data_IF_305442017007
#
_entry.id   IF_305442017007
#
_cell.length_a   1.000
_cell.length_b   1.000
_cell.length_c   1.000
_cell.angle_alpha   90.00
_cell.angle_beta   90.00
_cell.angle_gamma   90.00
#
_symmetry.space_group_name_H-M   'P 1'
#
loop_
_entity.id
_entity.type
_entity.pdbx_description
1 polymer ?
#
# COMPACT_ATOMS: atom_id res chain seq x y z
N UNK A 1 10.71 -4.02 -20.27
CA UNK A 1 10.99 -4.53 -18.82
C UNK A 1 10.35 -5.41 -18.71
N UNK A 2 8.70 -5.53 -18.38
CA UNK A 2 7.97 -6.45 -18.39
C UNK A 2 7.87 -7.98 -19.37
N UNK A 3 8.35 -7.23 -20.57
CA UNK A 3 8.42 -8.32 -21.96
C UNK A 3 9.62 -8.91 -21.20
N UNK A 4 10.97 -8.34 -21.15
CA UNK A 4 12.10 -8.76 -20.57
C UNK A 4 12.32 -10.03 -19.65
N UNK A 5 11.66 -9.79 -18.60
CA UNK A 5 10.98 -10.12 -16.67
C UNK A 5 10.67 -11.60 -17.52
N UNK A 6 10.00 -11.44 -18.53
CA UNK A 6 8.94 -12.58 -18.98
C UNK A 6 9.49 -13.75 -19.85
N UNK A 7 10.42 -13.09 -19.90
CA UNK A 7 11.25 -14.04 -21.36
C UNK A 7 12.50 -14.57 -20.71
N UNK A 8 13.14 -13.58 -19.36
CA UNK A 8 14.51 -14.04 -18.90
C UNK A 8 13.95 -15.19 -17.88
N UNK A 9 12.75 -14.92 -17.27
CA UNK A 9 12.29 -15.48 -15.80
C UNK A 9 11.55 -17.38 -16.41
N UNK A 10 10.88 -16.74 -17.26
CA UNK A 10 10.09 -17.96 -18.19
C UNK A 10 9.13 -18.25 -17.14
N UNK A 11 7.82 -18.61 -17.87
CA UNK A 11 7.12 -19.20 -17.53
C UNK A 11 6.83 -20.30 -16.13
N UNK A 12 7.91 -21.22 -16.32
CA UNK A 12 8.22 -22.21 -15.25
C UNK A 12 9.29 -21.50 -13.94
N UNK A 13 9.28 -20.51 -13.96
CA UNK A 13 10.03 -20.16 -13.02
C UNK A 13 9.03 -20.79 -11.50
N UNK A 14 9.73 -20.82 -10.27
CA UNK A 14 9.03 -20.94 -9.66
C UNK A 14 9.60 -20.36 -8.25
N UNK A 15 8.46 -19.30 -7.61
CA UNK A 15 8.71 -18.43 -6.83
C UNK A 15 8.19 -18.67 -5.26
N UNK A 16 7.18 -19.90 -5.12
CA UNK A 16 6.33 -20.51 -4.30
C UNK A 16 5.61 -21.87 -4.10
N UNK A 17 5.70 -22.48 -3.02
CA UNK A 17 4.89 -23.35 -3.04
C UNK A 17 3.07 -23.19 -2.42
N UNK A 18 3.11 -22.46 -2.77
CA UNK A 18 1.92 -21.83 -2.73
C UNK A 18 1.32 -21.59 -3.97
N UNK A 19 0.42 -22.16 -4.97
CA UNK A 19 -0.58 -22.22 -5.72
C UNK A 19 -1.57 -21.63 -6.02
N UNK A 20 -2.61 -21.33 -6.91
CA UNK A 20 -4.19 -21.25 -7.35
C UNK A 20 -4.45 -22.25 -8.74
N UNK A 21 -5.54 -22.31 -8.96
CA UNK A 21 -6.08 -23.41 -10.10
C UNK A 21 -5.80 -22.47 -11.26
N UNK A 22 -5.89 -21.52 -11.05
CA UNK A 22 -5.15 -20.18 -12.38
C UNK A 22 -3.67 -20.59 -12.46
N UNK A 23 -2.95 -20.70 -11.55
CA UNK A 23 -1.35 -20.76 -11.92
C UNK A 23 -0.80 -19.72 -11.24
N UNK A 24 -1.65 -18.83 -10.80
CA UNK A 24 -0.75 -17.86 -9.68
C UNK A 24 0.06 -18.49 -8.65
N UNK A 25 1.25 -18.04 -8.25
CA UNK A 25 2.11 -17.71 -6.86
C UNK A 25 2.02 -17.21 -6.60
N UNK A 26 1.80 -17.88 -4.90
CA UNK A 26 1.72 -16.60 -3.43
C UNK A 26 2.66 -16.29 -2.45
N UNK A 27 2.98 -15.15 -2.34
CA UNK A 27 4.17 -14.71 -1.58
C UNK A 27 4.21 -13.96 -0.75
N UNK A 28 4.54 -13.63 0.45
CA UNK A 28 4.17 -12.13 1.39
C UNK A 28 4.97 -11.09 0.99
N UNK A 29 4.40 -10.32 1.19
CA UNK A 29 5.28 -8.61 0.59
C UNK A 29 5.23 -8.39 2.11
N UNK A 30 6.24 -7.32 2.39
CA UNK A 30 6.64 -6.09 3.34
C UNK A 30 7.06 -5.22 2.51
N UNK A 31 7.19 -4.27 2.67
CA UNK A 31 6.91 -2.86 2.09
C UNK A 31 7.49 -1.71 3.39
N UNK A 32 8.61 -1.03 2.89
CA UNK A 32 8.91 -0.19 3.54
C UNK A 32 8.60 1.35 3.14
N UNK A 33 8.56 2.38 3.77
CA UNK A 33 8.51 3.55 3.83
C UNK A 33 9.19 4.26 2.76
N UNK A 34 8.93 5.72 2.31
CA UNK A 34 9.75 6.24 1.07
C UNK A 34 8.90 7.57 0.68
N UNK A 35 8.39 8.27 1.67
CA UNK A 35 7.27 9.32 1.16
C UNK A 35 6.95 8.71 -0.45
N UNK A 36 6.81 10.08 -1.01
CA UNK A 36 5.94 10.01 -2.77
C UNK A 36 6.48 9.11 -3.15
N UNK A 37 8.10 8.18 -3.11
CA UNK A 37 8.66 7.52 -3.75
C UNK A 37 7.57 6.20 -3.50
N UNK A 38 7.03 6.35 -2.93
CA UNK A 38 5.62 4.90 -2.24
C UNK A 38 4.92 4.83 -3.40
N UNK A 39 4.83 5.71 -4.72
CA UNK A 39 4.20 5.27 -5.86
C UNK A 39 4.97 4.26 -6.61
N UNK A 40 6.29 4.17 -6.50
CA UNK A 40 6.94 3.08 -6.76
C UNK A 40 6.84 1.99 -6.41
N UNK A 41 6.15 1.28 -5.24
CA UNK A 41 6.07 0.26 -4.39
C UNK A 41 4.80 0.10 -5.41
N UNK A 42 3.89 0.85 -5.96
CA UNK A 42 2.23 0.34 -6.73
C UNK A 42 3.13 -0.32 -7.95
N UNK A 43 4.16 0.12 -9.01
CA UNK A 43 4.45 -0.24 -9.97
C UNK A 43 5.47 -1.52 -9.48
N UNK A 44 5.98 -1.63 -8.82
CA UNK A 44 6.73 -3.04 -8.21
C UNK A 44 5.65 -3.95 -8.06
N UNK A 45 4.47 -4.18 -7.26
CA UNK A 45 3.13 -4.68 -7.52
C UNK A 45 2.79 -5.02 -8.63
N UNK A 46 2.44 -3.96 -9.55
CA UNK A 46 2.02 -4.57 -10.72
C UNK A 46 2.79 -5.27 -11.50
N UNK A 47 4.32 -5.40 -11.92
CA UNK A 47 4.76 -6.46 -12.58
C UNK A 47 5.00 -7.61 -11.40
N UNK A 48 4.90 -7.40 -10.47
CA UNK A 48 4.55 -9.22 -9.98
C UNK A 48 3.22 -9.94 -10.08
N UNK A 49 2.17 -8.90 -9.94
CA UNK A 49 1.00 -9.37 -10.92
C UNK A 49 0.73 -10.13 -11.83
N UNK A 50 1.73 -8.69 -12.82
CA UNK A 50 1.63 -9.61 -14.05
C UNK A 50 2.68 -10.84 -14.71
N UNK A 51 3.39 -10.71 -13.39
CA UNK A 51 3.90 -12.28 -14.02
C UNK A 51 3.45 -13.21 -12.99
N UNK A 52 1.95 -13.09 -12.49
CA UNK A 52 1.40 -14.25 -11.94
C UNK A 52 1.38 -14.37 -10.56
N UNK A 53 2.09 -13.58 -9.69
CA UNK A 53 2.44 -13.31 -8.60
C UNK A 53 1.51 -12.84 -7.48
N UNK A 54 1.21 -13.65 -6.29
CA UNK A 54 -0.15 -12.86 -5.86
C UNK A 54 0.53 -13.10 -4.57
N UNK A 55 -0.58 -12.21 -3.08
CA UNK A 55 0.19 -11.52 -2.04
C UNK A 55 -0.82 -12.59 -1.11
N UNK A 56 -0.66 -13.07 -0.08
CA UNK A 56 -0.95 -13.64 1.20
C UNK A 56 -0.67 -12.51 2.31
N UNK A 57 0.51 -12.62 2.98
CA UNK A 57 0.48 -11.53 4.03
C UNK A 57 1.22 -11.00 3.56
N UNK A 58 0.54 -9.69 4.05
CA UNK A 58 1.02 -7.84 4.08
C UNK A 58 1.39 -7.58 5.34
N UNK A 59 2.45 -6.91 4.93
CA UNK A 59 3.24 -5.99 5.95
C UNK A 59 3.75 -4.62 5.13
N UNK A 60 3.48 -3.68 6.03
CA UNK A 60 4.17 -2.41 5.12
C UNK A 60 4.62 -1.19 6.48
N UNK A 61 5.01 0.36 7.00
CA UNK A 61 5.63 1.26 7.82
C UNK A 61 5.74 2.34 6.70
N UNK A 62 4.91 3.35 7.10
CA UNK A 62 5.29 4.40 6.28
C UNK A 62 4.44 4.96 4.95
N UNK A 63 4.90 4.88 3.78
CA UNK A 63 4.12 5.11 2.26
C UNK A 63 4.06 3.45 2.11
N UNK A 64 4.68 2.70 2.83
CA UNK A 64 4.01 0.71 2.57
C UNK A 64 3.17 0.60 3.06
N UNK A 65 2.59 1.41 4.41
CA UNK A 65 1.37 1.06 5.37
C UNK A 65 0.59 1.52 4.41
N UNK A 66 0.11 2.64 3.91
CA UNK A 66 -0.73 3.21 2.82
C UNK A 66 -1.03 2.34 1.82
N UNK A 67 -0.25 1.19 0.93
CA UNK A 67 0.09 1.25 -0.06
C UNK A 67 -0.34 -0.84 0.56
N UNK A 68 -0.24 -1.35 1.74
CA UNK A 68 -0.36 -2.32 2.12
C UNK A 68 -2.00 -2.35 2.92
N UNK A 69 -2.57 -1.50 3.68
CA UNK A 69 -3.76 -1.13 3.51
C UNK A 69 -5.06 -1.31 2.67
N UNK A 70 -4.42 -0.46 1.40
CA UNK A 70 -4.87 -0.54 0.10
C UNK A 70 -4.96 -1.72 -0.95
N UNK A 71 -3.69 -2.24 -0.95
CA UNK A 71 -3.90 -3.50 -1.24
C UNK A 71 -4.73 -4.95 -0.35
N UNK A 72 -5.25 -4.83 0.65
CA UNK A 72 -5.61 -5.28 1.74
C UNK A 72 -7.26 -4.98 1.46
N UNK A 73 -7.62 -3.81 1.23
CA UNK A 73 -8.68 -3.70 1.00
C UNK A 73 -9.23 -3.75 -0.38
N UNK A 74 -8.33 -3.85 -1.70
CA UNK A 74 -8.46 -3.80 -2.99
C UNK A 74 -9.93 -4.95 -3.79
N UNK A 75 -9.34 -6.11 -2.48
CA UNK A 75 -10.51 -7.51 -3.08
C UNK A 75 -9.68 -8.54 -2.64
N UNK A 76 -9.89 -9.82 -2.65
CA UNK A 76 -9.71 -10.96 -2.40
C UNK A 76 -8.22 -11.18 -3.22
N UNK A 77 -8.01 -12.18 -2.29
CA UNK A 77 -5.95 -12.96 -2.25
C UNK A 77 -5.85 -13.02 -3.80
N UNK A 78 -6.87 -13.58 -4.51
CA UNK A 78 -6.26 -14.03 -6.19
C UNK A 78 -6.70 -13.33 -7.04
N UNK A 79 -6.94 -11.92 -6.53
CA UNK A 79 -7.28 -10.36 -7.34
C UNK A 79 -5.90 -9.87 -7.68
N UNK A 80 -5.77 -9.35 -8.58
CA UNK A 80 -4.93 -8.03 -8.72
C UNK A 80 -5.21 -7.01 -8.21
N UNK A 81 -4.43 -6.11 -7.59
CA UNK A 81 -5.03 -4.99 -6.57
C UNK A 81 -4.40 -3.46 -7.47
N UNK A 82 -3.38 -3.38 -8.23
CA UNK A 82 -2.38 -2.71 -8.44
C UNK A 82 -2.74 -1.55 -9.53
N UNK A 83 -3.38 -2.27 -10.71
CA UNK A 83 -4.43 -1.32 -11.36
C UNK A 83 -5.25 -0.30 -10.39
N UNK A 84 -6.21 -0.76 -9.70
CA UNK A 84 -7.09 0.48 -8.79
C UNK A 84 -6.30 0.93 -7.65
N UNK A 85 -5.33 0.79 -7.18
CA UNK A 85 -4.74 1.24 -6.66
C UNK A 85 -4.18 2.77 -6.87
N UNK A 86 -3.28 2.23 -8.29
CA UNK A 86 -2.72 3.44 -9.21
C UNK A 86 -3.87 4.43 -9.92
N UNK A 87 -4.67 4.12 -10.22
CA UNK A 87 -6.40 4.82 -10.40
C UNK A 87 -6.23 5.59 -9.26
N UNK A 88 -6.39 5.36 -7.78
CA UNK A 88 -6.49 6.03 -6.38
C UNK A 88 -5.56 7.13 -6.54
N UNK A 89 -4.41 6.32 -7.01
CA UNK A 89 -3.38 7.69 -6.46
C UNK A 89 -2.95 8.59 -7.76
N UNK A 90 -3.20 8.34 -8.97
CA UNK A 90 -3.40 9.21 -9.99
C UNK A 90 -4.25 10.30 -10.14
N UNK A 91 -5.37 10.09 -9.54
CA UNK A 91 -6.65 10.93 -9.33
C UNK A 91 -6.44 11.68 -8.05
N UNK A 92 -5.34 11.78 -7.37
CA UNK A 92 -4.93 12.47 -5.82
C UNK A 92 -3.83 13.80 -6.13
N UNK A 93 -3.73 14.64 -5.86
CA UNK A 93 -2.49 15.63 -5.79
C UNK A 93 -2.23 15.31 -4.58
N UNK A 94 -0.90 14.89 -3.87
CA UNK A 94 -0.69 14.83 -2.72
C UNK A 94 -0.43 15.43 -2.06
N UNK A 95 0.22 16.87 -2.92
CA UNK A 95 0.61 17.86 -1.89
C UNK A 95 -1.13 18.52 -1.39
N UNK A 96 -2.41 17.70 -1.37
CA UNK A 96 -3.64 18.14 -0.85
C UNK A 96 -3.22 17.58 0.52
N UNK A 97 -2.78 16.27 1.05
CA UNK A 97 -2.41 16.57 2.20
C UNK A 97 -1.48 17.14 3.22
N UNK A 98 -1.04 18.24 2.90
CA UNK A 98 -0.74 19.12 3.62
C UNK A 98 -1.79 19.75 3.91
N UNK A 99 -2.06 19.39 4.95
CA UNK A 99 -3.67 20.27 5.18
C UNK A 99 -3.30 21.32 6.51
N UNK A 100 -2.14 21.32 7.84
CA UNK A 100 -1.82 22.73 8.01
C UNK A 100 -1.87 23.98 7.65
N UNK A 101 -2.23 24.74 8.38
CA UNK A 101 -2.14 26.30 8.58
C UNK A 101 -1.46 26.95 7.59
N UNK A 102 -1.10 28.16 6.92
CA UNK A 102 0.04 28.61 5.95
C UNK A 102 1.23 28.60 6.18
N UNK A 103 1.61 28.66 7.54
CA UNK A 103 3.25 28.48 8.22
C UNK A 103 3.87 26.92 7.56
N UNK A 104 2.47 25.67 7.61
CA UNK A 104 2.64 24.27 7.68
C UNK A 104 3.25 24.57 5.94
N UNK A 105 2.31 24.98 4.85
CA UNK A 105 2.59 25.25 3.38
C UNK A 105 3.54 26.08 3.34
N UNK A 106 3.67 27.01 3.93
CA UNK A 106 4.65 27.68 3.25
C UNK A 106 6.39 27.09 3.74
N UNK A 107 6.01 26.36 4.66
CA UNK A 107 7.86 25.20 5.25
C UNK A 107 7.69 24.20 4.01
N UNK A 108 6.47 23.59 3.97
CA UNK A 108 7.11 22.24 2.53
C UNK A 108 7.69 22.89 1.68
N UNK A 109 6.79 24.35 1.24
CA UNK A 109 7.00 25.09 -0.26
C UNK A 109 8.63 25.15 -0.22
N UNK A 110 8.95 26.12 0.96
CA UNK A 110 10.41 26.15 1.51
C UNK A 110 11.22 24.77 0.75
N UNK A 111 10.98 23.92 1.65
CA UNK A 111 11.81 22.39 1.48
C UNK A 111 12.16 22.16 -0.24
N UNK A 112 10.56 22.02 -0.75
CA UNK A 112 10.51 21.65 -1.94
C UNK A 112 11.11 22.51 -3.16
N UNK A 113 11.14 23.72 -2.74
CA UNK A 113 12.01 25.17 -3.41
C UNK A 113 13.52 24.97 -2.90
N UNK A 114 14.36 25.43 -3.68
CA UNK A 114 15.82 25.40 -3.31
C UNK A 114 16.10 26.77 -2.52
N UNK A 115 15.45 26.97 -1.42
CA UNK A 115 15.28 28.61 -1.10
C UNK A 115 16.84 27.98 -0.25
N UNK A 116 17.06 29.40 0.62
CA UNK A 116 18.84 29.38 1.30
C UNK A 116 18.30 29.17 2.76
N UNK A 117 19.25 28.55 2.90
CA UNK A 117 19.72 27.38 4.52
C UNK A 117 18.69 28.74 5.49
N UNK A 118 19.01 30.00 5.25
CA UNK A 118 18.83 31.08 6.62
C UNK A 118 16.85 31.88 5.99
N UNK A 119 16.29 31.32 5.09
CA UNK A 119 14.83 31.37 4.83
C UNK A 119 14.25 30.07 5.38
N UNK A 120 14.70 28.66 5.88
CA UNK A 120 14.52 27.33 5.59
C UNK A 120 14.23 27.68 7.50
N UNK A 121 15.57 28.08 8.18
CA UNK A 121 15.71 28.63 9.51
C UNK A 121 14.66 29.34 10.05
N UNK A 122 14.11 30.41 9.60
CA UNK A 122 13.34 31.41 10.15
C UNK A 122 12.19 30.39 9.85
N UNK A 123 11.62 29.95 8.90
CA UNK A 123 10.55 29.21 8.79
C UNK A 123 10.21 28.01 9.53
N UNK A 124 11.48 27.28 9.89
CA UNK A 124 11.58 26.41 11.00
C UNK A 124 10.78 26.46 12.57
N UNK A 125 11.78 27.85 12.82
CA UNK A 125 11.50 28.50 13.67
C UNK A 125 9.85 28.89 14.04
N UNK A 126 8.92 29.28 12.81
CA UNK A 126 7.56 30.24 13.10
C UNK A 126 6.91 28.37 13.23
N UNK A 127 7.61 27.52 12.73
CA UNK A 127 6.75 25.90 12.51
C UNK A 127 6.85 25.06 14.04
N UNK A 128 8.02 25.54 14.98
CA UNK A 128 8.49 25.00 16.28
C UNK A 128 7.41 26.02 17.06
N UNK A 129 7.04 27.00 17.21
CA UNK A 129 6.21 27.82 18.00
C UNK A 129 4.16 26.85 17.55
N UNK A 130 4.52 26.84 16.43
CA UNK A 130 3.05 26.03 16.05
C UNK A 130 2.96 24.43 16.59
N UNK A 131 4.03 23.61 16.26
CA UNK A 131 4.69 22.37 17.23
C UNK A 131 4.35 22.25 18.70
N UNK A 132 4.21 23.32 19.36
CA UNK A 132 4.00 23.41 20.97
C UNK A 132 3.11 23.43 21.33
N UNK A 133 1.87 24.04 20.25
CA UNK A 133 0.34 24.06 20.59
C UNK A 133 -0.40 23.22 19.87
N UNK A 134 -0.10 22.46 19.38
CA UNK A 134 -1.12 21.75 18.08
C UNK A 134 -0.53 20.49 18.05
N UNK A 135 0.71 19.93 18.36
CA UNK A 135 1.43 18.83 18.69
C UNK A 135 1.71 18.22 16.96
N UNK A 136 1.41 18.93 15.95
CA UNK A 136 1.58 18.88 15.00
C UNK A 136 2.17 19.46 13.87
N UNK A 137 2.39 19.88 12.61
CA UNK A 137 1.90 20.15 11.56
C UNK A 137 0.95 20.53 10.75
N UNK A 138 0.19 19.12 10.37
CA UNK A 138 -0.92 19.01 9.65
C UNK A 138 -1.79 17.76 10.41
N UNK A 139 -2.98 18.42 10.32
CA UNK A 139 -3.81 17.74 11.41
C UNK A 139 -4.46 16.63 10.90
N UNK A 140 -3.97 16.14 9.39
CA UNK A 140 -4.38 14.57 8.67
C UNK A 140 -5.47 14.31 8.06
N UNK A 141 -6.49 15.73 8.22
CA UNK A 141 -7.87 15.71 7.64
C UNK A 141 -7.97 14.91 6.47
N UNK A 142 -7.50 15.88 5.37
CA UNK A 142 -7.39 15.48 3.59
C UNK A 142 -7.31 14.28 3.80
N UNK A 143 -5.78 13.16 4.42
CA UNK A 143 -5.46 12.20 4.41
C UNK A 143 -6.66 11.05 4.99
N UNK A 144 -7.08 11.57 5.85
CA UNK A 144 -8.01 10.87 6.70
C UNK A 144 -9.29 10.80 6.07
N UNK A 145 -9.81 11.23 5.10
CA UNK A 145 -10.73 11.31 4.58
C UNK A 145 -10.70 11.28 3.18
N UNK A 146 -9.42 11.19 2.74
CA UNK A 146 -9.29 10.22 1.06
C UNK A 146 -8.94 9.31 1.60
N UNK A 147 -8.47 8.58 2.39
CA UNK A 147 -8.43 6.81 3.03
C UNK A 147 -9.43 6.21 3.29
N UNK A 148 -10.89 6.89 4.23
CA UNK A 148 -11.80 6.76 4.32
C UNK A 148 -12.70 6.32 3.11
N UNK A 149 -13.07 7.46 2.13
CA UNK A 149 -13.38 7.58 0.92
C UNK A 149 -12.85 6.10 0.09
N UNK A 150 -11.82 6.38 -0.02
CA UNK A 150 -11.33 4.97 -0.99
C UNK A 150 -11.55 3.45 -0.11
N UNK A 151 -11.65 3.32 0.84
CA UNK A 151 -11.83 2.27 1.93
C UNK A 151 -13.62 1.93 1.77
N UNK A 152 -14.22 2.80 1.75
CA UNK A 152 -15.69 3.19 1.59
C UNK A 152 -15.99 2.84 0.48
N UNK A 153 -15.57 2.68 -0.87
CA UNK A 153 -15.69 2.17 -1.80
C UNK A 153 -15.54 0.56 -2.20
N UNK A 154 -14.66 0.25 -0.99
CA UNK A 154 -14.49 -1.67 -1.14
C UNK A 154 -15.56 -1.83 -0.30
N UNK A 155 -16.50 -1.10 0.56
CA UNK A 155 -17.28 -1.45 1.26
C UNK A 155 -16.30 -1.99 2.66
N UNK A 156 -15.40 -1.43 2.95
CA UNK A 156 -14.92 -1.56 4.50
C UNK A 156 -14.93 -0.29 5.23
N UNK A 157 -15.39 -0.78 6.50
CA UNK A 157 -15.79 0.68 7.22
C UNK A 157 -14.74 0.33 8.92
N UNK A 158 -14.51 -0.58 8.91
CA UNK A 158 -14.27 -1.40 9.93
C UNK A 158 -13.20 -1.99 9.67
N UNK A 159 -12.06 -2.71 11.02
CA UNK A 159 -11.17 -3.82 10.86
C UNK A 159 -11.64 -5.05 10.72
N UNK A 160 -13.05 -5.18 11.44
CA UNK A 160 -13.68 -6.64 11.20
C UNK A 160 -13.96 -6.72 9.51
N UNK A 161 -14.78 -6.00 8.62
CA UNK A 161 -15.13 -5.57 7.04
C UNK A 161 -13.36 -5.96 6.57
N UNK A 162 -12.43 -5.77 7.33
CA UNK A 162 -11.12 -5.92 6.16
C UNK A 162 -11.21 -7.34 6.68
N UNK A 163 -10.94 -7.76 7.77
CA UNK A 163 -10.48 -9.22 8.27
C UNK A 163 -11.70 -10.15 7.49
N UNK A 164 -12.75 -9.90 7.76
CA UNK A 164 -14.01 -10.57 6.56
C UNK A 164 -13.30 -10.52 5.40
N UNK A 165 -13.16 -9.53 4.60
CA UNK A 165 -12.52 -9.56 3.25
C UNK A 165 -11.41 -11.03 2.60
N UNK A 166 -10.53 -10.48 3.63
CA UNK A 166 -9.39 -11.55 3.71
C UNK A 166 -9.29 -12.95 3.83
N UNK A 167 -9.79 -13.66 4.82
CA UNK A 167 -10.33 -14.55 5.48
C UNK A 167 -11.54 -15.00 4.20
N UNK A 168 -12.39 -14.39 3.53
CA UNK A 168 -13.06 -15.05 2.47
C UNK A 168 -12.34 -15.92 1.75
N UNK A 169 -11.05 -15.49 1.50
CA UNK A 169 -9.77 -16.56 0.66
C UNK A 169 -9.81 -16.06 -0.71
N UNK A 170 -9.69 -16.82 -2.00
CA UNK A 170 -9.98 -17.10 -3.12
C UNK A 170 -10.88 -16.61 -3.86
N UNK A 171 -11.36 -16.35 -5.15
CA UNK A 171 -12.72 -16.20 -5.43
C UNK A 171 -12.91 -17.98 -5.93
N UNK A 172 -14.83 -17.89 -5.75
CA UNK A 172 -15.21 -19.01 -5.76
C UNK A 172 -14.66 -19.49 -6.59
N UNK A 173 -14.66 -20.50 -7.00
CA UNK A 173 -14.02 -21.44 -7.83
C UNK A 173 -12.28 -21.93 -8.33
N UNK A 174 -11.78 -20.70 -7.25
CA UNK A 174 -10.35 -20.94 -7.09
C UNK A 174 -9.44 -21.60 -6.24
N UNK A 175 -8.90 -22.13 -5.97
CA UNK A 175 -8.44 -23.22 -4.99
C UNK A 175 -6.93 -22.77 -4.68
N UNK A 176 -6.47 -22.14 -3.32
CA UNK A 176 -5.04 -22.10 -2.70
C UNK A 176 -4.22 -24.01 -3.05
N UNK A 177 -3.85 -24.48 -3.06
CA UNK A 177 -2.59 -25.44 -3.12
C UNK A 177 -1.07 -25.58 -3.10
N UNK A 178 -0.70 -26.82 -2.17
CA UNK A 178 0.32 -26.79 -2.00
C UNK A 178 1.14 -26.99 -3.49
N UNK A 179 1.95 -27.16 -3.70
CA UNK A 179 2.43 -26.91 -5.24
C UNK A 179 3.33 -28.56 -5.35
N UNK A 180 3.48 -29.16 -4.37
CA UNK A 180 4.42 -30.15 -3.95
C UNK A 180 3.58 -31.17 -3.69
N UNK A 181 2.58 -31.17 -3.13
CA UNK A 181 1.99 -32.33 -2.20
C UNK A 181 0.57 -32.19 -3.31
N UNK A 182 0.21 -30.94 -4.22
CA UNK A 182 -1.21 -30.90 -4.30
C UNK A 182 -2.27 -30.33 -3.56
N UNK A 183 -1.97 -30.83 -2.28
CA UNK A 183 -2.83 -30.38 -1.09
C UNK A 183 -3.58 -29.04 -1.00
N UNK A 184 -5.02 -29.28 -0.57
CA UNK A 184 -5.80 -27.86 -0.71
C UNK A 184 -5.48 -27.31 0.61
N UNK A 185 -5.33 -25.77 1.25
CA UNK A 185 -5.41 -25.06 2.08
C UNK A 185 -6.84 -24.47 2.52
N UNK A 186 -7.41 -25.63 3.78
CA UNK A 186 -8.77 -25.28 3.68
C UNK A 186 -9.07 -24.11 4.82
N UNK A 187 -7.91 -23.54 5.44
CA UNK A 187 -7.49 -22.39 6.34
C UNK A 187 -7.28 -21.55 5.89
N UNK A 188 -7.34 -19.85 5.29
CA UNK A 188 -6.43 -18.64 5.43
C UNK A 188 -6.02 -18.06 6.59
N UNK A 189 -6.57 -18.50 7.92
CA UNK A 189 -6.26 -17.14 8.81
C UNK A 189 -5.02 -17.22 8.79
N UNK A 190 -4.02 -18.17 8.98
CA UNK A 190 -2.71 -18.78 9.28
C UNK A 190 -1.40 -18.10 8.23
N UNK A 191 -2.50 -18.34 6.90
CA UNK A 191 -1.28 -17.60 5.60
C UNK A 191 -1.82 -16.12 5.46
N UNK A 192 -2.96 -15.45 6.08
CA UNK A 192 -3.39 -14.22 5.52
C UNK A 192 -3.12 -13.09 6.87
N UNK A 193 -1.46 -12.90 6.94
CA UNK A 193 -1.35 -12.15 8.11
C UNK A 193 -1.56 -10.61 7.60
N UNK A 194 -1.77 -9.66 8.75
CA UNK A 194 -1.82 -8.06 7.70
C UNK A 194 -0.76 -7.53 8.66
N UNK A 195 0.00 -6.58 9.07
CA UNK A 195 0.83 -5.76 9.80
C UNK A 195 0.96 -4.44 9.24
N UNK A 196 0.42 -3.33 9.65
CA UNK A 196 0.52 -2.10 9.50
C UNK A 196 1.14 -1.64 10.86
N UNK A 197 2.45 -0.54 10.63
CA UNK A 197 2.74 -0.05 11.39
C UNK A 197 2.73 1.54 11.33
N UNK A 198 2.22 2.44 12.19
CA UNK A 198 1.95 3.69 12.41
C UNK A 198 2.64 4.01 13.45
N UNK A 199 2.93 5.43 13.29
CA UNK A 199 3.73 6.30 14.50
C UNK A 199 2.41 6.69 15.48
N UNK A 200 2.24 7.02 16.38
CA UNK A 200 0.99 7.92 17.07
C UNK A 200 2.24 8.56 17.56
#
# INVERSE_FOLDING_TARGET
>A
ILKDLKQTLGPEKQFSDIIDDKGNQYVDLVQEGGGVLGVALVGYVYVLEQMGIRFLSLAGTSAGSINTLLMAAAGRVDEAKSTWILECLCNKKLYDFVDGESDARDFVDALLSDVSNVKLAIRGAQVIDNFRDDFGLNPGRNFHDWMKNLLNQKKISSMGDLEQLRNAGPTEGNVLRNRLTNAPYNSMGDLLQLAIIAAD
#
